data_IF_079494109608
#
_entry.id   IF_079494109608
#
_cell.length_a   1.000
_cell.length_b   1.000
_cell.length_c   1.000
_cell.angle_alpha   90.00
_cell.angle_beta   90.00
_cell.angle_gamma   90.00
#
_symmetry.space_group_name_H-M   'P 1'
#
loop_
_entity.id
_entity.type
_entity.pdbx_description
1 polymer ?
#
# COMPACT_ATOMS: atom_id res chain seq x y z
N UNK A 1 -10.09 31.64 16.06
CA UNK A 1 -10.98 31.92 16.74
C UNK A 1 -11.09 32.07 18.17
N UNK A 2 -11.52 33.02 18.88
CA UNK A 2 -11.37 33.56 20.27
C UNK A 2 -11.66 32.14 21.41
N UNK A 3 -10.76 32.19 22.23
CA UNK A 3 -11.04 31.11 23.59
C UNK A 3 -12.35 31.70 24.20
N UNK A 4 -13.20 30.66 24.72
CA UNK A 4 -14.49 30.44 25.17
C UNK A 4 -14.45 30.75 26.66
N UNK A 5 -14.81 31.82 27.33
CA UNK A 5 -15.15 31.69 28.91
C UNK A 5 -15.34 30.56 29.52
N UNK A 6 -15.36 30.44 30.83
CA UNK A 6 -15.93 29.27 31.64
C UNK A 6 -17.41 29.31 31.57
N UNK A 7 -18.44 30.28 31.49
CA UNK A 7 -19.82 30.17 30.76
C UNK A 7 -20.02 30.20 30.12
N UNK A 8 -19.30 30.64 28.84
CA UNK A 8 -19.22 30.12 27.43
C UNK A 8 -19.04 28.71 26.86
N UNK A 9 -18.48 27.80 27.71
CA UNK A 9 -18.11 26.52 27.00
C UNK A 9 -18.99 25.80 27.88
N UNK A 10 -19.25 25.97 29.16
CA UNK A 10 -20.40 25.48 29.55
C UNK A 10 -22.11 25.57 29.04
N UNK A 11 -22.20 26.42 28.41
CA UNK A 11 -23.36 26.39 27.28
C UNK A 11 -23.06 25.47 25.99
N UNK A 12 -21.84 25.98 25.53
CA UNK A 12 -21.31 25.48 24.23
C UNK A 12 -20.61 24.08 24.45
N UNK A 13 -20.90 23.31 25.09
CA UNK A 13 -20.38 22.02 24.94
C UNK A 13 -20.44 21.17 23.79
N UNK A 14 -21.06 21.20 22.97
CA UNK A 14 -21.03 20.38 21.67
C UNK A 14 -20.62 21.44 20.68
N UNK A 15 -20.01 22.53 20.73
CA UNK A 15 -19.68 23.33 19.64
C UNK A 15 -18.36 23.25 19.31
N UNK A 16 -17.93 22.41 18.68
CA UNK A 16 -16.66 22.50 17.95
C UNK A 16 -16.59 22.94 16.45
N UNK A 17 -16.24 23.79 16.05
CA UNK A 17 -16.00 24.28 14.67
C UNK A 17 -14.83 23.59 13.70
N UNK A 18 -13.67 22.68 14.25
CA UNK A 18 -12.84 22.21 13.61
C UNK A 18 -13.21 20.44 13.71
N UNK A 19 -13.52 19.79 14.86
CA UNK A 19 -14.30 18.66 14.67
C UNK A 19 -15.35 17.99 14.93
N UNK A 20 -16.22 17.55 13.45
CA UNK A 20 -17.57 17.10 13.91
C UNK A 20 -17.67 16.03 13.85
N UNK A 21 -18.42 15.12 14.19
CA UNK A 21 -18.49 13.71 14.85
C UNK A 21 -18.76 12.80 13.73
N UNK A 22 -19.53 13.32 12.39
CA UNK A 22 -19.33 12.66 11.59
C UNK A 22 -18.66 11.93 11.01
N UNK A 23 -17.27 13.28 10.70
CA UNK A 23 -15.92 12.80 10.42
C UNK A 23 -14.90 11.78 11.39
N UNK A 24 -15.67 11.40 12.26
CA UNK A 24 -15.09 10.22 12.86
C UNK A 24 -13.37 10.56 13.70
N UNK A 25 -13.32 12.14 13.15
CA UNK A 25 -12.13 12.78 14.10
C UNK A 25 -11.11 12.33 12.55
N UNK A 26 -9.64 13.11 13.10
CA UNK A 26 -9.13 13.22 11.88
C UNK A 26 -7.91 12.44 11.15
N UNK A 27 -8.95 11.11 11.56
CA UNK A 27 -7.51 10.03 11.49
C UNK A 27 -7.60 10.55 9.53
N UNK A 28 -8.49 10.33 8.87
CA UNK A 28 -8.31 10.60 7.05
C UNK A 28 -7.02 11.40 7.12
N UNK A 29 -7.16 12.80 7.53
CA UNK A 29 -6.11 13.50 7.51
C UNK A 29 -4.94 13.13 7.92
N UNK A 30 -5.12 12.94 8.89
CA UNK A 30 -3.42 12.27 9.36
C UNK A 30 -3.05 11.38 8.44
N UNK A 31 -3.82 10.30 7.79
CA UNK A 31 -3.20 9.24 6.62
C UNK A 31 -2.35 9.98 6.01
N UNK A 32 -3.60 10.97 5.26
CA UNK A 32 -3.37 11.12 3.86
C UNK A 32 -2.40 12.34 4.07
N UNK A 33 -1.63 13.07 4.78
CA UNK A 33 -0.65 13.67 5.49
C UNK A 33 0.76 13.14 5.57
N UNK A 34 0.42 11.75 6.24
CA UNK A 34 1.73 11.02 6.64
C UNK A 34 2.34 10.20 5.82
N UNK A 35 1.27 10.30 4.81
CA UNK A 35 1.57 9.12 3.78
C UNK A 35 1.79 10.16 2.30
N UNK A 36 1.24 11.34 2.63
CA UNK A 36 1.41 12.17 1.74
C UNK A 36 0.54 11.86 0.36
N UNK A 37 -0.41 11.71 0.34
CA UNK A 37 -1.54 11.29 -0.34
C UNK A 37 -2.32 12.36 -1.22
N UNK A 38 -1.79 12.60 -2.31
CA UNK A 38 -2.40 13.84 -3.50
C UNK A 38 -3.76 13.64 -3.79
N UNK A 39 -4.41 12.06 -4.25
CA UNK A 39 -5.72 12.24 -4.65
C UNK A 39 -6.39 12.42 -3.37
N UNK A 40 -7.46 13.19 -3.63
CA UNK A 40 -8.71 13.40 -2.70
C UNK A 40 -9.65 12.01 -2.17
N UNK A 41 -9.81 11.27 -3.22
CA UNK A 41 -10.66 10.22 -3.03
C UNK A 41 -9.96 8.88 -2.50
N UNK A 42 -8.55 8.67 -3.22
CA UNK A 42 -7.84 7.70 -2.97
C UNK A 42 -7.73 6.77 -1.68
N UNK A 43 -7.90 7.85 -0.12
CA UNK A 43 -8.48 7.51 1.12
C UNK A 43 -9.74 6.58 1.34
N UNK A 44 -10.89 7.52 0.54
CA UNK A 44 -12.17 6.51 0.44
C UNK A 44 -12.28 5.15 -0.35
N UNK A 45 -11.42 5.27 -1.50
CA UNK A 45 -11.22 4.02 -2.40
C UNK A 45 -10.53 2.87 -1.69
N UNK A 46 -9.48 3.34 -1.05
CA UNK A 46 -8.73 2.04 -0.34
C UNK A 46 -9.70 1.73 1.27
N UNK A 47 -10.78 2.40 1.63
CA UNK A 47 -11.00 2.88 2.66
C UNK A 47 -12.60 1.13 2.53
N UNK A 48 -13.11 1.89 1.67
CA UNK A 48 -14.05 0.89 0.70
C UNK A 48 -13.80 -0.42 1.02
N UNK A 49 -12.34 -0.95 -0.01
CA UNK A 49 -12.12 -1.83 -0.26
C UNK A 49 -11.89 -3.21 0.82
N UNK A 50 -10.96 -2.04 1.91
CA UNK A 50 -11.02 -2.59 3.31
C UNK A 50 -11.85 -2.98 3.92
N UNK A 51 -13.32 -2.30 3.89
CA UNK A 51 -14.47 -3.06 4.20
C UNK A 51 -15.52 -3.98 3.01
N UNK A 52 -14.79 -4.17 2.43
CA UNK A 52 -15.38 -4.88 1.81
C UNK A 52 -14.74 -6.35 1.99
N UNK A 53 -13.12 -6.68 2.19
CA UNK A 53 -12.36 -7.70 2.85
C UNK A 53 -13.05 -7.62 4.12
N UNK A 54 -12.97 -7.04 5.05
CA UNK A 54 -13.57 -7.26 6.46
C UNK A 54 -15.33 -7.59 6.19
N UNK A 55 -16.23 -7.47 5.54
CA UNK A 55 -17.16 -7.89 5.34
C UNK A 55 -17.17 -9.77 4.86
N UNK A 56 -16.40 -9.65 4.07
CA UNK A 56 -16.06 -10.48 3.65
C UNK A 56 -15.29 -11.92 4.42
N UNK A 57 -14.59 -11.50 5.32
CA UNK A 57 -14.28 -11.90 6.74
C UNK A 57 -15.16 -12.46 7.52
N UNK A 58 -16.36 -11.39 7.47
CA UNK A 58 -17.40 -11.54 8.77
C UNK A 58 -18.05 -12.39 8.88
N UNK A 59 -18.79 -12.98 7.07
CA UNK A 59 -19.05 -14.01 6.51
C UNK A 59 -18.36 -15.59 6.48
N UNK A 60 -17.30 -15.06 6.65
CA UNK A 60 -16.54 -16.71 6.64
C UNK A 60 -16.29 -17.00 7.73
N UNK A 61 -16.44 -15.97 9.19
CA UNK A 61 -16.25 -16.19 10.22
C UNK A 61 -17.90 -16.95 10.96
N UNK A 62 -18.97 -16.88 10.56
CA UNK A 62 -20.20 -16.86 10.24
C UNK A 62 -20.60 -18.54 10.05
N UNK A 63 -19.83 -18.39 8.82
CA UNK A 63 -20.00 -20.65 8.73
C UNK A 63 -18.94 -21.38 9.68
N UNK A 64 -20.05 -22.58 9.20
CA UNK A 64 -19.03 -23.61 10.17
C UNK A 64 -17.65 -23.56 9.69
N UNK A 65 -16.72 -24.06 10.76
CA UNK A 65 -15.40 -24.25 10.30
C UNK A 65 -14.95 -25.48 9.43
N UNK A 66 -15.43 -26.40 9.78
CA UNK A 66 -15.50 -27.65 8.90
C UNK A 66 -16.06 -27.49 7.43
N UNK A 67 -16.92 -26.48 6.94
CA UNK A 67 -17.65 -26.48 5.70
C UNK A 67 -16.14 -26.82 4.27
N UNK A 68 -16.01 -27.33 3.73
CA UNK A 68 -15.02 -27.36 2.50
C UNK A 68 -15.49 -25.91 1.50
N UNK A 69 -16.38 -25.28 1.34
CA UNK A 69 -16.31 -24.27 0.92
C UNK A 69 -15.76 -23.17 1.77
N UNK A 70 -15.95 -22.78 3.21
CA UNK A 70 -14.97 -22.07 4.14
C UNK A 70 -13.83 -22.35 4.03
N UNK A 71 -13.38 -23.38 3.91
CA UNK A 71 -11.73 -23.96 3.76
C UNK A 71 -10.79 -22.92 2.36
N UNK A 72 -11.70 -23.43 0.94
CA UNK A 72 -11.41 -23.30 -0.40
C UNK A 72 -11.21 -21.53 -0.40
N UNK A 73 -12.51 -20.54 0.58
CA UNK A 73 -12.87 -19.45 0.41
C UNK A 73 -11.70 -18.56 1.20
N UNK A 74 -11.27 -19.48 2.08
CA UNK A 74 -10.52 -18.57 3.15
C UNK A 74 -8.66 -18.80 2.42
N UNK A 75 -8.57 -19.56 2.12
CA UNK A 75 -7.68 -19.96 1.32
C UNK A 75 -7.25 -18.87 0.22
N UNK A 76 -8.47 -18.46 -0.40
CA UNK A 76 -8.32 -18.09 -1.94
C UNK A 76 -8.20 -16.21 -1.80
N UNK A 77 -8.74 -16.22 -0.12
CA UNK A 77 -8.91 -14.90 0.70
C UNK A 77 -7.71 -14.47 0.61
N UNK A 78 -6.59 -15.43 1.85
CA UNK A 78 -5.38 -15.15 2.05
C UNK A 78 -4.53 -14.96 1.28
N UNK A 79 -4.52 -16.08 -0.15
CA UNK A 79 -3.25 -15.86 -1.14
C UNK A 79 -3.58 -14.38 -2.26
N UNK A 80 -4.46 -14.09 -2.01
CA UNK A 80 -4.94 -12.98 -2.85
C UNK A 80 -4.58 -11.44 -1.97
N UNK A 81 -4.28 -11.76 -1.09
CA UNK A 81 -3.71 -10.85 0.34
C UNK A 81 -2.01 -10.61 0.76
N UNK A 82 -2.20 -11.83 0.88
CA UNK A 82 -0.61 -12.58 0.85
C UNK A 82 0.22 -12.97 -0.11
N UNK A 83 1.59 -12.95 0.57
CA UNK A 83 2.91 -13.44 -0.29
C UNK A 83 3.75 -14.50 0.65
N UNK A 84 3.29 -15.85 0.51
CA UNK A 84 4.27 -16.91 0.89
C UNK A 84 4.92 -17.21 -0.06
N UNK A 85 6.25 -17.22 -0.18
CA UNK A 85 7.28 -18.19 -0.52
C UNK A 85 7.68 -19.48 -0.24
N UNK A 86 7.15 -19.56 1.14
CA UNK A 86 7.10 -20.64 1.65
C UNK A 86 6.45 -21.84 1.90
N UNK A 87 6.58 -22.43 0.63
CA UNK A 87 5.55 -23.84 0.37
C UNK A 87 6.73 -25.13 0.81
N UNK A 88 6.57 -25.22 2.15
CA UNK A 88 6.62 -26.38 2.19
C UNK A 88 5.76 -27.56 1.76
N UNK A 89 5.90 -28.70 1.10
CA UNK A 89 5.07 -30.16 0.75
C UNK A 89 3.61 -29.78 -0.02
N UNK A 90 3.38 -28.82 -1.00
CA UNK A 90 2.07 -29.10 -1.86
C UNK A 90 2.56 -29.48 -2.59
N UNK A 91 1.66 -30.53 -3.46
CA UNK A 91 1.86 -30.87 -5.10
C UNK A 91 2.29 -30.26 -6.23
N UNK A 92 3.13 -30.24 -7.30
CA UNK A 92 3.55 -29.34 -8.26
C UNK A 92 2.48 -28.81 -9.07
N UNK A 93 1.68 -29.71 -9.82
CA UNK A 93 0.46 -29.81 -10.42
C UNK A 93 -0.60 -28.77 -9.76
N UNK A 94 -0.82 -28.21 -8.38
CA UNK A 94 -1.33 -27.38 -7.94
C UNK A 94 -0.90 -26.10 -7.82
N UNK A 95 0.48 -25.86 -7.73
CA UNK A 95 1.49 -24.77 -7.99
C UNK A 95 1.21 -24.15 -9.79
N UNK A 96 0.83 -25.14 -10.99
CA UNK A 96 1.03 -24.92 -12.62
C UNK A 96 -0.04 -24.15 -12.38
N UNK A 97 -1.52 -24.56 -12.26
CA UNK A 97 -2.85 -23.85 -11.95
C UNK A 97 -3.14 -22.36 -11.02
N UNK A 98 -2.45 -22.59 -10.51
CA UNK A 98 -2.64 -21.27 -9.16
C UNK A 98 -1.21 -20.37 -9.59
N UNK A 99 -0.21 -20.48 -10.37
CA UNK A 99 0.64 -19.47 -10.99
C UNK A 99 -0.01 -18.29 -12.24
N UNK A 100 -0.47 -19.14 -12.73
CA UNK A 100 -1.58 -17.96 -13.55
C UNK A 100 -2.57 -16.89 -12.97
N UNK A 101 -2.49 -16.86 -11.41
CA UNK A 101 -3.67 -15.95 -10.85
C UNK A 101 -2.53 -14.65 -9.94
N UNK A 102 -1.88 -14.03 -10.49
CA UNK A 102 -0.55 -13.45 -9.97
C UNK A 102 -1.37 -11.97 -9.20
N UNK A 103 -1.90 -12.14 -7.93
CA UNK A 103 -2.75 -11.23 -7.01
C UNK A 103 -1.55 -11.28 -5.40
N UNK A 104 -0.71 -11.13 -6.27
CA UNK A 104 0.26 -11.06 -4.59
C UNK A 104 0.44 -9.28 -3.94
N UNK A 105 -0.72 -9.01 -3.08
CA UNK A 105 -0.60 -7.81 -2.76
C UNK A 105 0.09 -7.20 -1.41
N UNK A 106 0.59 -8.34 -1.12
CA UNK A 106 1.50 -8.35 -0.07
C UNK A 106 1.00 -7.08 1.05
N UNK A 107 0.04 -6.64 1.44
CA UNK A 107 -0.91 -6.03 2.52
C UNK A 107 -0.95 -6.73 3.97
N UNK A 108 -0.73 -7.81 4.03
CA UNK A 108 -0.27 -8.98 4.94
C UNK A 108 1.11 -9.45 5.28
N UNK A 109 1.32 -9.86 6.57
CA UNK A 109 2.81 -10.58 6.75
C UNK A 109 2.13 -12.16 6.99
N UNK A 110 1.42 -12.21 7.48
CA UNK A 110 1.66 -14.02 7.75
C UNK A 110 -0.43 -14.25 7.17
N UNK A 111 -0.28 -15.32 6.52
CA UNK A 111 -1.07 -16.47 6.19
C UNK A 111 -2.82 -16.81 6.67
N UNK A 112 -1.69 -17.46 8.74
CA UNK A 112 -2.73 -17.77 9.03
C UNK A 112 -3.62 -17.27 9.81
N UNK A 113 -3.64 -16.31 9.60
CA UNK A 113 -4.75 -15.70 10.72
C UNK A 113 -5.76 -14.55 10.21
N UNK A 114 -6.78 -15.18 9.81
CA UNK A 114 -8.34 -14.45 9.78
C UNK A 114 -8.53 -13.39 10.12
N UNK A 115 -7.88 -13.53 11.26
CA UNK A 115 -8.08 -12.39 12.61
C UNK A 115 -6.87 -10.89 12.14
N UNK A 116 -5.99 -11.01 11.47
CA UNK A 116 -5.51 -9.86 10.82
C UNK A 116 -6.27 -9.44 9.68
N UNK A 117 -6.96 -10.32 8.65
CA UNK A 117 -7.54 -9.25 8.06
C UNK A 117 -9.12 -8.93 8.68
N UNK A 118 -9.68 -9.20 9.83
CA UNK A 118 -10.49 -8.15 10.01
C UNK A 118 -9.76 -6.63 10.68
N UNK A 119 -8.45 -7.13 10.82
CA UNK A 119 -7.65 -5.63 11.36
C UNK A 119 -7.06 -4.34 10.24
N UNK A 120 -7.19 -5.35 9.24
CA UNK A 120 -6.96 -4.26 8.15
C UNK A 120 -7.53 -3.34 8.21
N UNK A 121 -6.02 -2.13 7.50
CA UNK A 121 -6.65 -1.13 7.84
C UNK A 121 -5.86 -0.53 6.52
N UNK A 122 -6.25 1.10 5.99
CA UNK A 122 -5.58 1.58 4.88
C UNK A 122 -4.58 1.94 4.63
N UNK A 123 -3.79 2.59 6.13
CA UNK A 123 -2.67 2.27 6.07
C UNK A 123 -1.64 1.28 5.78
N UNK A 124 -2.02 -0.07 5.20
CA UNK A 124 -1.13 -1.42 4.95
C UNK A 124 -1.52 -1.24 3.49
N UNK A 125 -2.87 -0.78 2.88
CA UNK A 125 -2.67 -0.21 1.30
C UNK A 125 -1.85 0.53 1.21
N UNK A 126 -1.31 1.93 1.63
CA UNK A 126 -0.71 2.83 1.53
C UNK A 126 0.42 2.73 1.90
N UNK A 127 0.70 1.84 2.53
CA UNK A 127 2.60 1.44 2.54
C UNK A 127 3.02 0.67 1.46
N UNK A 128 1.82 -0.10 0.47
CA UNK A 128 2.57 -0.53 -0.86
C UNK A 128 2.36 0.02 -1.90
N UNK A 129 2.00 1.42 -1.84
CA UNK A 129 2.30 2.72 -2.77
C UNK A 129 3.58 2.71 -3.30
N UNK A 130 3.61 3.39 -4.53
CA UNK A 130 5.25 3.13 -4.88
C UNK A 130 6.35 4.09 -4.09
N UNK A 131 5.22 5.50 -3.81
CA UNK A 131 6.09 6.35 -3.44
C UNK A 131 6.71 5.97 -2.10
N UNK A 132 5.79 5.16 -1.53
CA UNK A 132 5.87 4.69 -0.02
C UNK A 132 7.13 3.98 0.18
N UNK A 133 7.05 2.93 -0.77
CA UNK A 133 7.84 1.56 -1.17
C UNK A 133 9.32 2.53 -1.31
N UNK A 134 9.33 3.34 -2.50
CA UNK A 134 10.73 3.90 -3.10
C UNK A 134 11.57 4.42 -1.74
N UNK A 135 10.89 5.12 -0.43
CA UNK A 135 11.55 5.79 1.02
C UNK A 135 11.56 4.55 1.80
N UNK A 136 10.85 3.49 1.70
CA UNK A 136 11.56 2.64 2.30
C UNK A 136 12.98 1.38 1.96
N UNK A 137 12.83 1.72 0.43
CA UNK A 137 14.28 1.09 -0.51
C UNK A 137 14.96 2.32 -0.69
N UNK A 138 14.65 3.33 0.46
CA UNK A 138 16.23 4.40 0.15
C UNK A 138 16.47 4.71 -1.11
N UNK A 139 15.26 4.95 -2.00
CA UNK A 139 15.58 5.02 -3.34
C UNK A 139 15.46 7.53 -2.96
N UNK A 140 14.98 7.83 -2.05
CA UNK A 140 14.59 8.88 -1.67
C UNK A 140 14.39 8.89 -0.46
N UNK A 141 15.20 10.09 0.32
CA UNK A 141 14.84 10.35 1.46
C UNK A 141 13.64 10.53 2.33
N UNK A 142 12.74 11.32 1.41
CA UNK A 142 11.55 12.37 1.87
C UNK A 142 10.40 11.43 0.57
N UNK A 143 9.44 11.57 1.08
CA UNK A 143 8.07 11.61 0.40
C UNK A 143 7.85 12.23 -0.37
N UNK A 144 7.89 13.14 -0.19
CA UNK A 144 7.53 14.37 -1.20
C UNK A 144 8.74 14.20 -2.26
N UNK A 145 9.50 14.12 -2.04
CA UNK A 145 10.88 13.97 -3.17
C UNK A 145 10.28 12.62 -3.95
N UNK A 146 9.96 11.73 -3.61
CA UNK A 146 9.77 10.49 -4.08
C UNK A 146 8.82 10.20 -5.38
N UNK A 147 7.80 11.31 -4.16
CA UNK A 147 6.32 11.39 -5.62
C UNK A 147 6.67 12.33 -6.74
N UNK A 148 7.91 13.22 -6.97
CA UNK A 148 8.55 14.16 -7.62
C UNK A 148 9.08 13.73 -9.02
N UNK A 149 9.91 12.37 -8.03
CA UNK A 149 10.89 11.55 -9.01
C UNK A 149 10.17 10.71 -9.94
N UNK A 150 8.32 10.14 -9.14
CA UNK A 150 8.28 9.25 -10.01
C UNK A 150 7.43 10.24 -11.41
N UNK A 151 6.61 11.39 -10.67
CA UNK A 151 5.93 11.99 -11.45
C UNK A 151 6.85 12.60 -12.76
N UNK A 152 7.68 12.59 -12.48
CA UNK A 152 9.47 12.99 -13.70
C UNK A 152 9.11 11.70 -14.24
N UNK A 153 8.77 10.89 -14.14
CA UNK A 153 9.26 9.48 -14.60
C UNK A 153 10.66 8.84 -14.77
N UNK A 154 11.72 9.24 -13.57
CA UNK A 154 12.69 9.18 -13.16
C UNK A 154 12.60 7.23 -12.77
N UNK A 155 11.48 6.38 -12.76
CA UNK A 155 11.21 5.24 -12.00
C UNK A 155 10.85 4.27 -12.80
N UNK A 156 11.23 3.19 -12.91
CA UNK A 156 10.62 2.17 -13.71
C UNK A 156 10.47 1.14 -12.77
N UNK A 157 9.61 0.02 -13.28
CA UNK A 157 8.92 -1.17 -11.86
C UNK A 157 9.07 -2.11 -13.67
N UNK A 158 10.04 -3.06 -13.45
CA UNK A 158 10.51 -3.91 -14.11
C UNK A 158 10.66 -3.28 -15.73
N UNK A 159 10.00 -4.07 -16.63
CA UNK A 159 10.49 -3.17 -18.25
C UNK A 159 9.68 -1.57 -18.32
N UNK A 160 8.95 -1.52 -17.60
CA UNK A 160 7.66 -0.28 -17.70
C UNK A 160 8.56 0.95 -16.60
N UNK A 161 8.11 2.10 -17.84
CA UNK A 161 8.37 3.11 -16.88
C UNK A 161 6.81 3.59 -15.74
N UNK A 162 6.73 4.12 -14.91
CA UNK A 162 5.77 3.79 -13.72
C UNK A 162 5.60 5.71 -13.47
N UNK A 163 4.58 6.36 -14.10
CA UNK A 163 4.55 7.97 -13.88
C UNK A 163 3.47 8.26 -12.57
N UNK A 164 2.66 7.33 -12.01
CA UNK A 164 1.61 7.36 -10.90
C UNK A 164 2.08 7.39 -9.84
N UNK A 165 2.17 7.78 -8.76
CA UNK A 165 2.60 7.79 -7.18
C UNK A 165 1.41 6.98 -6.90
N UNK A 166 0.65 6.57 -7.25
CA UNK A 166 -1.24 5.52 -6.26
C UNK A 166 -0.23 4.52 -7.09
N UNK A 167 0.34 3.89 -7.75
CA UNK A 167 0.96 2.80 -8.50
C UNK A 167 1.07 1.81 -6.96
N UNK A 168 0.38 0.78 -6.86
CA UNK A 168 0.55 -0.37 -6.31
C UNK A 168 1.47 -1.62 -6.54
N UNK A 169 2.51 -1.88 -6.04
CA UNK A 169 3.55 -2.17 -5.81
C UNK A 169 3.42 -3.87 -5.08
N UNK A 170 3.14 -4.95 -5.72
CA UNK A 170 3.59 -6.46 -5.37
C UNK A 170 4.87 -6.89 -4.62
N UNK A 171 4.47 -7.68 -3.91
CA UNK A 171 5.91 -7.96 -3.63
C UNK A 171 7.01 -8.89 -4.62
N UNK A 172 6.47 -9.18 -5.16
CA UNK A 172 7.34 -9.86 -6.30
C UNK A 172 7.61 -9.03 -7.14
N UNK A 173 7.07 -7.87 -7.55
CA UNK A 173 7.51 -6.68 -8.18
C UNK A 173 8.34 -5.04 -7.84
N UNK A 174 8.09 -5.74 -6.73
CA UNK A 174 9.33 -4.70 -5.63
C UNK A 174 10.93 -4.77 -5.84
N UNK A 175 11.10 -5.83 -6.38
CA UNK A 175 12.77 -6.00 -6.29
C UNK A 175 13.04 -5.69 -8.05
N UNK A 176 12.22 -5.41 -8.85
CA UNK A 176 12.25 -5.41 -9.59
C UNK A 176 12.50 -3.33 -9.98
N UNK A 177 11.94 -2.77 -8.56
CA UNK A 177 12.57 -1.43 -9.17
C UNK A 177 14.24 -0.62 -9.02
N UNK A 178 13.63 -0.30 -10.56
CA UNK A 178 14.96 0.79 -10.51
C UNK A 178 14.83 1.67 -11.22
N UNK A 179 15.76 2.95 -11.33
CA UNK A 179 15.82 3.85 -12.11
C UNK A 179 16.04 3.76 -13.55
N UNK A 180 14.96 4.41 -14.12
CA UNK A 180 14.97 4.36 -15.71
C UNK A 180 17.32 4.94 -15.66
N UNK A 181 17.38 4.12 -17.01
CA UNK A 181 18.74 4.10 -18.12
C UNK A 181 19.37 5.50 -18.11
N UNK A 182 18.16 6.60 -19.28
CA UNK A 182 18.14 7.87 -19.24
C UNK A 182 17.92 9.02 -18.22
N UNK A 183 17.70 8.27 -17.02
CA UNK A 183 17.52 9.13 -15.41
C UNK A 183 18.73 10.24 -15.33
N UNK A 184 18.53 11.12 -15.48
CA UNK A 184 19.77 12.00 -14.18
C UNK A 184 20.31 11.49 -13.07
N UNK A 185 19.08 11.41 -12.07
CA UNK A 185 19.52 10.97 -11.25
C UNK A 185 20.48 9.43 -11.22
N UNK A 186 20.44 8.47 -11.99
CA UNK A 186 20.86 7.42 -12.08
C UNK A 186 22.19 7.63 -12.16
N UNK A 187 22.64 8.62 -13.39
CA UNK A 187 24.13 9.26 -13.98
C UNK A 187 24.58 9.76 -12.65
N UNK A 188 24.01 10.65 -11.82
CA UNK A 188 24.41 11.28 -10.61
C UNK A 188 24.45 10.20 -9.45
N UNK A 189 24.21 8.88 -9.44
CA UNK A 189 24.37 7.41 -8.10
C UNK A 189 25.74 6.99 -9.24
N UNK A 190 25.46 6.63 -10.13
CA UNK A 190 26.77 6.30 -10.68
C UNK A 190 28.09 6.63 -10.33
N UNK A 191 27.83 8.31 -10.93
CA UNK A 191 28.89 9.37 -10.96
C UNK A 191 29.62 9.03 -9.73
N UNK A 192 28.66 9.48 -8.33
CA UNK A 192 29.29 9.20 -6.78
C UNK A 192 30.02 7.72 -6.23
N UNK A 193 29.39 6.46 -6.98
CA UNK A 193 30.01 5.44 -6.96
C UNK A 193 31.22 5.02 -7.92
N UNK A 194 31.71 5.92 -8.64
CA UNK A 194 32.25 6.41 -9.69
C UNK A 194 32.05 4.56 -10.55
N UNK A 195 31.18 4.43 -10.74
CA UNK A 195 30.90 3.36 -11.43
C UNK A 195 30.31 4.04 -12.92
N UNK A 196 30.75 5.06 -13.89
CA UNK A 196 30.06 5.51 -14.89
C UNK A 196 30.39 4.96 -15.91
N UNK A 197 29.98 4.40 -16.47
CA UNK A 197 30.26 3.66 -18.05
C UNK A 197 29.88 5.02 -18.92
N UNK A 198 30.69 5.62 -19.36
CA UNK A 198 30.19 6.76 -20.55
C UNK A 198 29.68 6.02 -21.85
N UNK A 199 29.56 4.73 -22.22
CA UNK A 199 29.22 3.55 -23.19
C UNK A 199 27.83 3.79 -23.08
N UNK A 200 27.07 3.18 -21.89
CA UNK A 200 25.76 3.67 -21.73
C UNK A 200 24.79 4.84 -21.52
N UNK A 201 25.85 5.94 -21.56
CA UNK A 201 25.12 7.71 -21.63
C UNK A 201 24.58 8.10 -23.23
N UNK A 202 25.08 7.18 -23.89
CA UNK A 202 25.16 7.31 -25.43
C UNK A 202 23.88 6.95 -26.15
N UNK A 203 22.89 6.03 -25.76
CA UNK A 203 21.69 5.34 -26.25
C UNK A 203 20.48 6.19 -25.20
#
# INVERSE_FOLDING_TARGET
MRELKGHEKKLLKKVDFLQWKREGGHREAHIMNRYHITGRDDYKKYSSICRMVQKQVHLLKQMNPNDPFRIKMTDLLLEKLFTCETAGDIDELYRKKLEQSRYNMGVIQQMKSLALCDKLSVSSFVRRRLSTVLVRRKFAEHLKEAVTYIEQGHIRVGPNTVTDPAYLVTRNTEDFITWVDSSKIKKKVLEYHEKQDDYDAMN
#
